data_IF_852048383489
#
_entry.id   IF_852048383489
#
_cell.length_a   1.000
_cell.length_b   1.000
_cell.length_c   1.000
_cell.angle_alpha   90.00
_cell.angle_beta   90.00
_cell.angle_gamma   90.00
#
_symmetry.space_group_name_H-M   'P 1'
#
loop_
_entity.id
_entity.type
_entity.pdbx_description
1 polymer ?
#
# COMPACT_ATOMS: atom_id res chain seq x y z
N UNK A 1 -5.89 12.85 27.59
CA UNK A 1 -5.28 12.53 26.26
C UNK A 1 -4.84 11.04 26.68
N UNK A 2 -5.54 10.45 26.10
CA UNK A 2 -5.01 8.68 26.01
C UNK A 2 -3.76 8.79 25.08
N UNK A 3 -3.03 8.52 24.89
CA UNK A 3 -1.86 8.05 23.67
C UNK A 3 -2.73 6.99 23.08
N UNK A 4 -3.32 6.69 21.67
CA UNK A 4 -3.54 5.76 20.93
C UNK A 4 -2.29 4.56 20.39
N UNK A 5 -1.97 4.19 21.35
CA UNK A 5 -1.26 3.26 21.38
C UNK A 5 -0.94 2.07 20.10
N UNK A 6 -2.17 1.71 19.66
CA UNK A 6 -2.63 1.17 18.33
C UNK A 6 -1.82 2.00 16.83
N UNK A 7 -2.23 3.40 17.08
CA UNK A 7 -2.23 4.30 15.91
C UNK A 7 -0.74 4.44 15.87
N UNK A 8 0.23 4.24 16.72
CA UNK A 8 1.95 4.74 17.36
C UNK A 8 2.44 3.07 16.60
N UNK A 9 1.82 2.32 16.97
CA UNK A 9 2.76 1.00 16.84
C UNK A 9 2.10 0.40 15.01
N UNK A 10 0.85 1.19 14.67
CA UNK A 10 0.50 0.86 13.14
C UNK A 10 1.17 1.68 12.31
N UNK A 11 1.76 2.97 12.58
CA UNK A 11 2.64 3.77 11.97
C UNK A 11 4.05 3.23 12.68
N UNK A 12 4.40 3.16 13.26
CA UNK A 12 5.81 2.18 13.53
C UNK A 12 6.32 1.23 12.72
N UNK A 13 5.44 -0.14 12.49
CA UNK A 13 5.18 -1.32 11.23
C UNK A 13 5.53 -0.53 9.78
N UNK A 14 4.44 0.48 9.70
CA UNK A 14 4.41 0.72 8.57
C UNK A 14 5.72 1.47 7.69
N UNK A 15 6.19 2.39 8.88
CA UNK A 15 7.62 3.31 8.51
C UNK A 15 8.48 1.70 8.25
N UNK A 16 8.69 0.90 8.96
CA UNK A 16 9.64 -0.15 8.56
C UNK A 16 9.60 -1.32 7.13
N UNK A 17 7.89 -1.28 6.89
CA UNK A 17 7.79 -1.62 5.58
C UNK A 17 8.43 -0.90 4.34
N UNK A 18 8.06 0.40 4.79
CA UNK A 18 8.73 1.29 3.58
C UNK A 18 9.63 2.20 3.67
N UNK A 19 10.20 1.50 4.51
CA UNK A 19 11.99 1.70 4.68
C UNK A 19 12.28 0.67 3.55
N UNK A 20 12.12 -0.40 4.09
CA UNK A 20 12.37 -1.98 3.43
C UNK A 20 11.81 -2.01 1.91
N UNK A 21 10.89 -1.38 1.06
CA UNK A 21 10.05 -1.34 0.36
C UNK A 21 10.60 0.40 -1.17
N UNK A 22 10.98 0.92 -0.55
CA UNK A 22 10.50 2.39 -1.13
C UNK A 22 11.95 2.96 -0.62
N UNK A 23 13.22 2.53 0.22
CA UNK A 23 14.52 2.95 0.98
C UNK A 23 14.49 4.46 1.29
N UNK A 24 12.73 4.73 2.06
CA UNK A 24 12.73 5.79 2.87
C UNK A 24 11.81 5.94 3.89
N UNK A 25 11.77 6.54 5.18
CA UNK A 25 10.99 6.81 6.11
C UNK A 25 10.16 7.87 5.96
N UNK A 26 8.74 7.51 5.76
CA UNK A 26 7.92 8.27 5.56
C UNK A 26 7.49 8.89 7.33
N UNK A 27 7.74 10.56 6.94
CA UNK A 27 7.60 11.50 7.63
C UNK A 27 6.16 11.55 8.13
N UNK A 28 5.43 11.80 9.49
CA UNK A 28 4.30 11.80 10.26
C UNK A 28 3.46 12.55 9.96
N UNK A 29 4.17 13.59 9.69
CA UNK A 29 3.17 14.92 8.96
C UNK A 29 3.26 14.94 6.69
N UNK A 30 3.33 14.19 6.61
CA UNK A 30 3.42 13.97 5.12
C UNK A 30 2.34 13.45 5.12
N UNK A 31 1.06 14.32 4.18
CA UNK A 31 -0.24 14.09 4.11
C UNK A 31 -0.44 12.94 2.70
N UNK A 32 0.29 12.71 1.76
CA UNK A 32 0.63 11.39 0.82
C UNK A 32 0.41 10.48 1.62
N UNK A 33 1.16 10.57 2.62
CA UNK A 33 1.97 9.17 2.71
C UNK A 33 0.56 8.43 3.93
N UNK A 34 0.25 9.87 4.82
CA UNK A 34 -0.76 9.34 5.81
C UNK A 34 -2.08 9.03 5.02
N UNK A 35 -2.55 9.62 3.51
CA UNK A 35 -3.25 9.20 2.87
C UNK A 35 -3.85 7.67 2.22
N UNK A 36 -2.37 7.39 2.06
CA UNK A 36 -2.02 6.19 1.72
C UNK A 36 -2.03 4.89 2.78
N UNK A 37 -1.59 5.28 4.37
CA UNK A 37 -1.92 4.13 5.28
C UNK A 37 -3.33 4.26 5.32
N UNK A 38 -4.10 5.47 5.38
CA UNK A 38 -5.62 5.65 5.94
C UNK A 38 -5.99 4.27 4.69
N UNK A 39 -6.03 4.85 3.15
CA UNK A 39 -6.43 3.60 2.04
C UNK A 39 -6.05 1.95 2.66
N UNK A 40 -5.20 1.70 3.47
CA UNK A 40 -4.71 0.66 3.63
C UNK A 40 -5.05 -0.09 4.69
N UNK A 41 -5.65 1.05 5.50
CA UNK A 41 -6.42 0.50 7.26
C UNK A 41 -7.77 0.65 6.55
N UNK A 42 -8.50 1.22 5.39
CA UNK A 42 -9.57 1.37 5.52
C UNK A 42 -9.82 0.11 4.41
N UNK A 43 -9.00 -0.63 3.62
CA UNK A 43 -9.02 -1.72 2.94
C UNK A 43 -9.16 -3.31 3.73
N UNK A 44 -8.02 -3.23 4.56
CA UNK A 44 -8.44 -3.88 5.75
C UNK A 44 -9.91 -4.28 6.53
N UNK A 45 -10.32 -3.17 6.72
CA UNK A 45 -11.66 -3.11 7.55
C UNK A 45 -12.93 -3.26 6.60
N UNK A 46 -12.73 -2.94 5.53
CA UNK A 46 -13.34 -3.65 4.43
C UNK A 46 -13.26 -4.77 3.87
N UNK A 47 -12.12 -5.15 3.94
CA UNK A 47 -12.10 -6.99 3.64
C UNK A 47 -12.65 -7.72 4.94
N UNK A 48 -12.53 -6.73 6.16
CA UNK A 48 -12.78 -8.08 7.40
C UNK A 48 -14.52 -7.63 7.34
N UNK A 49 -15.04 -7.34 6.56
CA UNK A 49 -16.52 -7.05 6.62
C UNK A 49 -16.57 -8.12 5.24
N UNK A 50 -18.06 -8.01 4.91
CA UNK A 50 -19.02 -8.97 4.35
C UNK A 50 -18.41 -9.40 2.60
N UNK A 51 -17.71 -8.25 2.31
CA UNK A 51 -17.12 -9.03 0.90
C UNK A 51 -16.09 -10.11 0.73
N UNK A 52 -15.35 -10.59 1.87
CA UNK A 52 -14.47 -11.30 1.73
C UNK A 52 -15.36 -12.84 1.27
N UNK A 53 -15.97 -12.83 2.47
CA UNK A 53 -17.02 -13.97 2.52
C UNK A 53 -17.74 -14.23 1.51
N UNK A 54 -18.09 -13.12 0.60
CA UNK A 54 -19.32 -13.15 -0.47
C UNK A 54 -18.47 -13.45 -1.52
N UNK A 55 -17.11 -12.64 -1.69
CA UNK A 55 -16.26 -12.99 -2.75
C UNK A 55 -15.89 -14.06 -2.67
N UNK A 56 -15.67 -15.06 -1.70
CA UNK A 56 -15.47 -16.57 -2.25
C UNK A 56 -16.55 -17.35 -2.14
N UNK A 57 -17.35 -16.67 -1.74
CA UNK A 57 -19.06 -17.80 -2.26
C UNK A 57 -19.77 -17.91 -3.96
N UNK A 58 -19.86 -16.17 -4.33
CA UNK A 58 -19.98 -16.16 -5.39
C UNK A 58 -19.59 -14.73 -6.69
N UNK A 59 -18.23 -15.59 -6.78
CA UNK A 59 -17.50 -14.10 -7.66
C UNK A 59 -18.28 -13.65 -8.65
N UNK A 60 -18.80 -14.52 -9.53
CA UNK A 60 -19.57 -13.49 -10.73
C UNK A 60 -20.94 -12.85 -10.27
N UNK A 61 -21.63 -13.32 -8.85
CA UNK A 61 -22.41 -12.15 -8.63
C UNK A 61 -22.31 -10.90 -7.89
N UNK A 62 -21.16 -11.02 -7.45
CA UNK A 62 -19.99 -9.38 -6.87
C UNK A 62 -19.83 -8.68 -7.94
N UNK A 63 -19.64 -9.13 -9.31
CA UNK A 63 -19.39 -8.31 -10.66
C UNK A 63 -20.44 -7.05 -10.66
N UNK A 64 -21.92 -7.41 -10.27
CA UNK A 64 -23.12 -6.77 -11.00
C UNK A 64 -23.72 -6.04 -9.85
N UNK A 65 -23.26 -6.69 -8.38
CA UNK A 65 -24.39 -5.77 -7.21
C UNK A 65 -23.06 -4.55 -7.03
N UNK A 66 -23.97 -3.34 -6.35
CA UNK A 66 -23.59 -2.41 -5.40
C UNK A 66 -22.70 -2.78 -4.59
N UNK A 67 -21.57 -2.52 -3.96
CA UNK A 67 -21.14 -2.98 -2.69
C UNK A 67 -20.06 -2.10 -2.09
N UNK A 68 -18.88 -2.76 -1.28
CA UNK A 68 -17.97 -2.14 -0.67
C UNK A 68 -16.75 -2.75 -1.56
N UNK A 69 -16.51 -3.94 -2.24
CA UNK A 69 -15.60 -4.45 -3.37
C UNK A 69 -14.80 -2.68 -4.38
N UNK A 70 -16.32 -2.29 -4.66
CA UNK A 70 -15.98 -1.46 -5.79
C UNK A 70 -14.92 -0.26 -4.93
N UNK A 71 -15.45 0.39 -3.41
CA UNK A 71 -14.52 1.22 -2.62
C UNK A 71 -13.17 0.43 -2.24
N UNK A 72 -12.82 -0.58 -2.00
CA UNK A 72 -11.47 -1.32 -2.06
C UNK A 72 -10.95 -1.59 -3.96
N UNK A 73 -11.61 -1.50 -4.53
CA UNK A 73 -10.88 -1.62 -5.81
C UNK A 73 -10.18 0.23 -5.85
N UNK A 74 -10.99 1.10 -5.74
CA UNK A 74 -10.42 2.42 -5.91
C UNK A 74 -9.28 2.82 -4.79
N UNK A 75 -9.73 2.40 -3.67
CA UNK A 75 -8.60 2.15 -2.41
C UNK A 75 -7.59 1.39 -3.04
N UNK A 76 -7.14 0.41 -3.71
CA UNK A 76 -6.55 -0.57 -4.44
C UNK A 76 -5.59 0.54 -5.74
N UNK A 77 -6.52 0.67 -6.30
CA UNK A 77 -5.77 1.78 -7.49
C UNK A 77 -5.31 2.88 -6.69
N UNK A 78 -5.37 3.61 -5.93
CA UNK A 78 -4.62 4.48 -5.58
C UNK A 78 -3.32 4.31 -4.77
N UNK A 79 -3.52 3.23 -4.59
CA UNK A 79 -2.17 2.20 -3.11
C UNK A 79 -1.07 2.21 -4.86
N UNK A 80 -1.90 1.42 -6.02
CA UNK A 80 -0.82 1.08 -6.79
C UNK A 80 -0.51 2.50 -7.57
N UNK A 81 -1.04 3.70 -7.95
CA UNK A 81 -0.36 4.88 -8.39
C UNK A 81 0.16 5.15 -7.78
N UNK A 82 0.39 5.20 -6.53
CA UNK A 82 1.29 5.41 -5.50
C UNK A 82 2.74 4.70 -5.87
N UNK A 83 2.68 3.38 -5.95
CA UNK A 83 3.83 2.60 -6.05
C UNK A 83 4.20 2.71 -7.82
N UNK A 84 3.63 2.96 -8.37
CA UNK A 84 3.74 3.26 -9.83
C UNK A 84 4.47 4.42 -9.49
N UNK A 85 4.37 5.52 -8.71
CA UNK A 85 5.27 6.90 -8.69
C UNK A 85 6.40 6.48 -8.18
N UNK A 86 6.69 5.30 -7.61
CA UNK A 86 7.63 5.51 -6.71
C UNK A 86 8.69 4.40 -7.23
N UNK A 87 8.25 3.59 -7.95
CA UNK A 87 9.36 2.93 -9.06
C UNK A 87 9.53 3.70 -9.91
N UNK A 88 8.89 4.45 -10.26
CA UNK A 88 9.62 5.57 -11.99
C UNK A 88 10.38 6.46 -11.13
N UNK A 89 10.20 6.84 -9.63
CA UNK A 89 11.25 7.90 -9.01
C UNK A 89 12.91 6.25 -9.01
N UNK A 90 12.92 5.39 -8.52
CA UNK A 90 13.84 4.59 -8.55
C UNK A 90 14.18 3.87 -10.02
N UNK A 91 13.75 4.27 -10.83
CA UNK A 91 13.61 4.04 -12.62
C UNK A 91 14.57 4.99 -12.45
N UNK A 92 14.49 6.53 -12.31
CA UNK A 92 15.28 7.12 -12.75
C UNK A 92 16.46 7.57 -12.53
N UNK A 93 16.87 6.70 -11.09
CA UNK A 93 18.63 7.04 -10.45
C UNK A 93 18.84 5.64 -10.20
N UNK A 94 18.57 4.68 -10.49
CA UNK A 94 19.25 3.17 -10.06
C UNK A 94 20.85 3.17 -10.52
N UNK A 95 21.06 2.54 -9.82
CA UNK A 95 22.41 1.94 -10.12
C UNK A 95 22.29 0.21 -9.21
N UNK A 96 22.79 -0.02 -10.61
CA UNK A 96 23.01 -1.78 -10.43
C UNK A 96 23.81 -2.17 -9.47
N UNK A 97 25.12 -1.22 -9.17
CA UNK A 97 25.95 -1.88 -8.26
C UNK A 97 25.84 -1.26 -6.76
N UNK A 98 24.81 -1.26 -6.64
CA UNK A 98 24.58 -0.26 -4.80
C UNK A 98 22.75 -0.46 -4.48
N UNK A 99 22.12 -1.20 -4.90
CA UNK A 99 20.40 -1.45 -4.48
C UNK A 99 19.94 -0.85 -3.55
N UNK A 100 19.21 0.40 -2.89
CA UNK A 100 18.98 1.36 -1.96
C UNK A 100 18.22 -0.10 -1.23
N UNK A 101 16.86 -0.47 -2.19
CA UNK A 101 15.89 -1.19 -1.17
C UNK A 101 15.39 -1.96 -2.00
N UNK A 102 14.05 -2.67 -1.73
CA UNK A 102 13.59 -4.05 -2.32
C UNK A 102 12.91 -3.29 -3.96
N UNK A 103 12.95 -2.46 -4.24
CA UNK A 103 11.99 -1.65 -5.68
C UNK A 103 13.92 -1.57 -6.47
N UNK A 104 14.58 -1.41 -5.92
CA UNK A 104 15.87 -1.32 -6.78
C UNK A 104 15.69 -2.71 -6.90
N UNK A 105 16.38 -3.53 -6.06
CA UNK A 105 16.92 -5.09 -6.14
C UNK A 105 15.74 -5.90 -6.86
N UNK A 106 14.57 -5.47 -7.09
CA UNK A 106 13.72 -6.10 -8.17
C UNK A 106 13.90 -5.69 -9.10
N UNK A 107 14.26 -4.44 -9.48
CA UNK A 107 13.97 -3.74 -11.09
C UNK A 107 15.27 -4.80 -11.68
N UNK A 108 16.64 -4.64 -10.97
CA UNK A 108 17.89 -5.27 -11.35
C UNK A 108 17.62 -7.25 -11.94
N UNK A 109 16.42 -7.61 -10.97
CA UNK A 109 16.51 -9.03 -10.76
C UNK A 109 15.88 -9.18 -12.61
N UNK A 110 15.08 -8.03 -12.79
CA UNK A 110 14.28 -7.82 -13.90
C UNK A 110 14.93 -7.41 -15.17
N UNK A 111 16.60 -6.79 -15.04
CA UNK A 111 17.12 -6.77 -16.48
C UNK A 111 16.69 -5.00 -16.16
N UNK A 112 16.31 -4.26 -15.71
CA UNK A 112 15.97 -2.93 -16.00
C UNK A 112 17.89 -2.36 -16.00
#
# INVERSE_FOLDING_TARGET
NSINGQKLINNAVSNIICCLVFGSRFEYNDKQYQSILQSFNDIIRLQGGLAVQLFNTAPSLMRWLPGSHKEIFILIQKIIDFVESKIKEHKEDLDPSSPRDYIDSFLIEMGE
#
